data_IF_964244082682
#
_entry.id   IF_964244082682
#
_cell.length_a   1.000
_cell.length_b   1.000
_cell.length_c   1.000
_cell.angle_alpha   90.00
_cell.angle_beta   90.00
_cell.angle_gamma   90.00
#
_symmetry.space_group_name_H-M   'P 1'
#
loop_
_entity.id
_entity.type
_entity.pdbx_description
1 polymer ?
#
# COMPACT_ATOMS: atom_id res chain seq x y z
N UNK A 1 3.30 -30.72 -15.54
CA UNK A 1 3.66 -29.44 -14.95
C UNK A 1 3.10 -28.70 -14.71
N UNK A 2 2.79 -28.56 -13.02
CA UNK A 2 1.84 -28.26 -12.13
C UNK A 2 1.78 -26.36 -12.49
N UNK A 3 1.09 -25.78 -13.18
CA UNK A 3 0.04 -24.82 -13.24
C UNK A 3 1.27 -23.61 -12.37
N UNK A 4 1.92 -22.34 -12.84
CA UNK A 4 2.60 -21.65 -11.65
C UNK A 4 1.52 -20.55 -11.15
N UNK A 5 0.68 -20.58 -11.38
CA UNK A 5 -1.10 -20.07 -10.65
C UNK A 5 -1.26 -21.01 -9.24
N UNK A 6 -1.11 -22.06 -9.54
CA UNK A 6 -0.90 -23.69 -8.05
C UNK A 6 -0.04 -23.67 -7.46
N UNK A 7 1.05 -23.01 -7.72
CA UNK A 7 2.65 -22.69 -6.98
C UNK A 7 1.94 -21.48 -6.39
N UNK A 8 1.64 -20.41 -6.82
CA UNK A 8 1.46 -19.41 -5.95
C UNK A 8 0.07 -18.77 -4.93
N UNK A 9 -0.80 -19.82 -5.69
CA UNK A 9 -1.71 -20.26 -4.58
C UNK A 9 -1.13 -20.89 -3.38
N UNK A 10 -0.64 -21.95 -3.11
CA UNK A 10 0.06 -22.66 -2.21
C UNK A 10 1.31 -21.95 -1.20
N UNK A 11 1.55 -21.06 -1.87
CA UNK A 11 2.66 -19.99 -1.61
C UNK A 11 1.65 -19.12 -0.50
N UNK A 12 0.71 -18.64 -0.67
CA UNK A 12 -0.09 -17.48 -0.35
C UNK A 12 -0.97 -18.38 0.69
N UNK A 13 -1.24 -19.24 0.35
CA UNK A 13 -1.99 -20.18 1.74
C UNK A 13 -1.21 -20.59 3.18
N UNK A 14 0.37 -21.04 2.56
CA UNK A 14 1.07 -20.87 3.78
C UNK A 14 1.59 -19.75 3.89
N UNK A 15 1.51 -18.53 3.24
CA UNK A 15 2.16 -17.12 4.01
C UNK A 15 1.13 -16.83 5.43
N UNK A 16 -0.13 -17.47 5.00
CA UNK A 16 -1.24 -16.60 6.07
C UNK A 16 -1.57 -17.99 7.19
N UNK A 17 -1.33 -19.02 6.74
CA UNK A 17 -1.24 -20.18 8.00
C UNK A 17 0.26 -19.82 8.43
N UNK A 18 0.82 -20.08 8.50
CA UNK A 18 2.61 -19.45 9.27
C UNK A 18 1.95 -18.68 9.72
N UNK A 19 1.50 -17.36 9.46
CA UNK A 19 1.45 -16.07 9.88
C UNK A 19 0.28 -16.00 10.84
N UNK A 20 0.40 -16.91 11.97
CA UNK A 20 -1.02 -17.39 13.09
C UNK A 20 -1.80 -16.08 13.11
N UNK A 21 -1.52 -15.13 13.10
CA UNK A 21 -2.29 -13.53 13.76
C UNK A 21 -2.73 -11.99 12.73
N UNK A 22 -2.53 -13.25 11.39
CA UNK A 22 -3.28 -12.01 10.05
C UNK A 22 -4.62 -11.16 10.39
N UNK A 23 -5.28 -11.83 11.77
CA UNK A 23 -7.04 -11.05 11.76
C UNK A 23 -5.83 -9.71 12.91
N UNK A 24 -5.28 -10.08 13.38
CA UNK A 24 -4.86 -9.12 14.74
C UNK A 24 -4.34 -7.86 14.25
N UNK A 25 -3.60 -7.77 13.00
CA UNK A 25 -3.39 -6.74 12.41
C UNK A 25 -4.61 -5.85 11.51
N UNK A 26 -5.98 -5.81 11.58
CA UNK A 26 -7.10 -5.58 11.09
C UNK A 26 -7.23 -4.85 12.29
N UNK A 27 -7.18 -3.46 12.25
CA UNK A 27 -8.38 -2.22 13.36
C UNK A 27 -9.26 -2.25 12.38
N UNK A 28 -10.16 -2.15 13.43
CA UNK A 28 -11.70 -1.30 12.57
C UNK A 28 -12.25 -0.04 13.84
N UNK A 29 -11.15 0.56 14.15
CA UNK A 29 -11.41 1.74 14.48
C UNK A 29 -11.18 2.85 13.74
N UNK A 30 -11.99 3.98 13.85
CA UNK A 30 -11.93 4.89 12.82
C UNK A 30 -10.38 6.04 12.70
N UNK A 31 -9.89 5.11 11.33
CA UNK A 31 -8.68 5.80 11.09
C UNK A 31 -8.55 6.96 10.78
N UNK A 32 -8.19 8.09 11.56
CA UNK A 32 -7.94 9.49 10.59
C UNK A 32 -7.30 9.41 9.88
N UNK A 33 -7.90 9.68 8.71
CA UNK A 33 -6.90 9.74 7.34
C UNK A 33 -5.81 11.10 7.81
N UNK A 34 -5.20 11.51 8.56
CA UNK A 34 -4.56 12.90 8.67
C UNK A 34 -2.99 12.22 9.38
N UNK A 35 -1.80 12.66 8.40
CA UNK A 35 -0.99 12.75 9.11
C UNK A 35 -0.47 13.12 10.69
N UNK A 36 -0.23 12.30 11.62
CA UNK A 36 -0.04 12.45 13.34
C UNK A 36 1.32 13.26 12.92
N UNK A 37 1.15 14.28 14.10
CA UNK A 37 2.38 14.97 14.17
C UNK A 37 4.35 14.18 14.43
N UNK A 38 3.95 13.53 15.33
CA UNK A 38 4.56 12.38 15.34
C UNK A 38 5.31 11.22 14.01
N UNK A 39 4.33 11.40 13.35
CA UNK A 39 4.63 10.54 11.95
C UNK A 39 5.13 11.75 11.26
N UNK A 40 4.66 13.01 10.48
CA UNK A 40 5.13 14.43 10.26
C UNK A 40 7.00 14.43 10.43
N UNK A 41 6.93 14.19 11.97
CA UNK A 41 8.37 14.05 12.61
C UNK A 41 9.16 13.14 12.03
N UNK A 42 8.47 12.28 12.15
CA UNK A 42 9.30 10.69 11.07
C UNK A 42 9.64 11.06 10.10
N UNK A 43 8.46 10.92 8.82
CA UNK A 43 8.76 11.41 7.59
C UNK A 43 10.16 12.71 7.60
N UNK A 44 9.75 13.57 7.98
CA UNK A 44 10.73 14.92 8.28
C UNK A 44 12.31 14.05 8.52
N UNK A 45 12.35 13.98 9.74
CA UNK A 45 14.10 13.54 10.16
C UNK A 45 14.27 12.35 9.32
N UNK A 46 13.68 11.64 8.63
CA UNK A 46 14.15 10.60 7.28
C UNK A 46 14.52 9.02 8.30
N UNK A 47 13.55 9.13 9.43
CA UNK A 47 14.26 8.34 11.12
C UNK A 47 14.02 6.78 10.03
N UNK A 48 12.75 6.66 9.14
CA UNK A 48 11.81 5.58 8.58
C UNK A 48 12.57 5.16 7.15
N UNK A 49 13.54 5.11 6.99
CA UNK A 49 14.57 4.83 5.51
C UNK A 49 14.51 3.16 5.63
N UNK A 50 12.65 2.32 6.00
CA UNK A 50 12.55 1.35 6.00
C UNK A 50 13.15 0.74 5.01
N UNK A 51 13.42 -0.60 4.22
CA UNK A 51 13.34 -1.60 3.36
C UNK A 51 12.00 -1.41 2.45
N UNK A 52 12.07 -1.55 1.47
CA UNK A 52 10.65 -1.37 0.73
C UNK A 52 10.00 -3.12 1.68
N UNK A 53 9.12 -2.33 2.21
CA UNK A 53 7.91 -3.38 2.57
C UNK A 53 6.73 -4.01 1.60
N UNK A 54 6.31 -5.26 0.92
CA UNK A 54 5.36 -5.25 1.00
C UNK A 54 3.62 -4.94 0.91
N UNK A 55 3.07 -4.01 0.76
CA UNK A 55 1.87 -3.85 0.66
C UNK A 55 0.69 -4.50 0.08
N UNK A 56 -0.42 -5.10 0.56
CA UNK A 56 -1.49 -5.51 0.67
C UNK A 56 -3.15 -4.17 0.79
N UNK A 57 -3.59 -3.79 -0.53
CA UNK A 57 -3.98 -2.91 -0.47
C UNK A 57 -5.33 -3.20 -0.96
N UNK A 58 -6.50 -3.57 -0.10
CA UNK A 58 -7.72 -3.82 -0.57
C UNK A 58 -8.39 -2.52 -1.24
N UNK A 59 -8.83 -2.60 -2.49
CA UNK A 59 -9.76 -1.67 -3.34
C UNK A 59 -10.96 -2.14 -3.68
N UNK A 60 -11.83 -1.30 -4.30
CA UNK A 60 -13.12 -1.24 -5.07
C UNK A 60 -12.15 -1.61 -6.33
N UNK A 61 -12.83 -2.62 -7.37
CA UNK A 61 -12.32 -3.13 -8.40
C UNK A 61 -12.83 -2.10 -9.34
N UNK A 62 -13.89 -0.89 -9.29
CA UNK A 62 -13.99 -0.05 -9.82
C UNK A 62 -13.04 1.09 -9.64
N UNK A 63 -12.35 1.44 -8.90
CA UNK A 63 -11.38 2.51 -8.10
C UNK A 63 -9.91 1.62 -8.86
N UNK A 64 -9.89 0.61 -8.68
CA UNK A 64 -8.47 -0.15 -9.56
C UNK A 64 -8.80 -0.32 -11.32
N UNK A 65 -9.73 -0.28 -11.94
CA UNK A 65 -9.62 -0.33 -13.38
C UNK A 65 -9.77 1.21 -13.52
N UNK A 66 -10.15 2.25 -13.03
CA UNK A 66 -9.97 3.86 -13.18
C UNK A 66 -8.47 4.13 -12.68
N UNK A 67 -8.34 3.60 -11.49
CA UNK A 67 -6.42 3.87 -12.03
C UNK A 67 -5.68 3.00 -12.53
N UNK A 68 -5.47 2.10 -13.14
CA UNK A 68 -4.83 1.36 -14.28
C UNK A 68 -5.24 2.40 -15.51
N UNK A 69 -6.47 2.66 -15.70
CA UNK A 69 -6.67 3.59 -17.03
C UNK A 69 -5.78 4.99 -17.17
N UNK A 70 -5.66 5.76 -16.13
CA UNK A 70 -5.04 6.85 -16.21
C UNK A 70 -3.52 6.80 -15.77
N UNK A 71 -3.26 5.87 -15.61
CA UNK A 71 -1.74 5.09 -15.26
C UNK A 71 -1.04 5.05 -16.69
N UNK A 72 -2.11 4.19 -17.69
CA UNK A 72 -2.09 3.65 -19.15
C UNK A 72 -1.44 5.03 -19.65
N UNK A 73 -2.72 6.12 -19.40
CA UNK A 73 -2.54 7.64 -19.88
C UNK A 73 -1.20 8.15 -19.96
N UNK A 74 -0.62 7.55 -18.69
CA UNK A 74 0.65 8.61 -18.44
C UNK A 74 2.02 7.64 -18.43
N UNK A 75 1.85 6.69 -19.41
CA UNK A 75 3.03 5.31 -19.70
C UNK A 75 3.50 5.01 -18.69
N UNK A 76 2.63 4.44 -17.23
CA UNK A 76 3.56 4.31 -15.90
C UNK A 76 2.98 3.00 -15.72
N UNK A 77 3.25 2.44 -14.94
CA UNK A 77 2.93 1.10 -14.40
C UNK A 77 2.17 1.73 -13.12
N UNK A 78 0.51 1.18 -12.75
CA UNK A 78 -0.27 1.48 -11.75
C UNK A 78 0.26 1.44 -10.10
N UNK A 79 0.99 0.64 -10.02
CA UNK A 79 1.65 0.59 -8.94
C UNK A 79 2.57 1.85 -8.52
N UNK A 80 3.47 2.35 -9.63
CA UNK A 80 4.58 3.60 -9.52
C UNK A 80 3.03 5.03 -9.63
N UNK A 81 2.30 4.47 -10.17
CA UNK A 81 1.46 5.49 -9.98
C UNK A 81 0.46 5.96 -8.77
N UNK A 82 0.08 4.87 -8.33
CA UNK A 82 -0.30 4.87 -6.64
C UNK A 82 0.91 5.13 -5.71
N UNK A 83 2.21 5.20 -6.07
CA UNK A 83 3.30 5.55 -5.17
C UNK A 83 3.35 7.18 -5.10
N UNK A 84 3.12 7.22 -6.28
CA UNK A 84 3.77 8.67 -6.89
C UNK A 84 2.12 9.70 -6.38
N UNK A 85 0.79 9.33 -6.21
CA UNK A 85 -0.22 10.19 -5.92
C UNK A 85 -0.03 10.29 -4.20
N UNK A 86 0.09 9.09 -3.48
CA UNK A 86 0.41 8.94 -1.98
C UNK A 86 1.32 10.13 -1.61
N UNK A 87 2.91 10.00 -2.91
CA UNK A 87 3.84 10.90 -2.16
C UNK A 87 3.21 12.36 -2.49
N UNK A 88 2.59 12.83 -3.79
CA UNK A 88 2.02 13.92 -3.57
C UNK A 88 0.88 14.03 -2.16
N UNK A 89 0.04 13.35 -2.13
CA UNK A 89 -0.80 13.57 -0.89
C UNK A 89 -0.09 13.43 0.55
N UNK A 90 1.44 13.18 1.26
CA UNK A 90 1.77 13.40 1.68
C UNK A 90 2.76 14.51 1.87
N UNK A 91 3.04 14.89 0.57
CA UNK A 91 3.79 16.68 0.64
C UNK A 91 3.00 17.52 0.79
N UNK A 92 1.44 17.40 0.20
CA UNK A 92 0.50 18.36 0.32
C UNK A 92 0.24 17.99 1.75
N UNK A 93 -0.45 17.36 2.53
CA UNK A 93 -0.62 17.20 4.15
C UNK A 93 0.47 18.17 5.25
N UNK A 94 2.25 17.77 4.51
CA UNK A 94 3.51 18.32 5.43
C UNK A 94 3.76 19.95 4.65
N UNK A 95 2.81 20.72 4.28
CA UNK A 95 3.34 21.81 3.46
C UNK A 95 1.86 22.13 3.59
N UNK A 96 1.11 21.83 3.83
CA UNK A 96 -0.51 22.48 4.42
C UNK A 96 -0.13 23.09 5.63
N UNK A 97 0.34 23.56 6.36
CA UNK A 97 1.56 24.45 7.35
C UNK A 97 1.82 25.80 7.02
#
# INVERSE_FOLDING_TARGET
>A
MPDKEARNRQMLAEYYDRRRHTLDDLSDEPVEFSLTEELKKDIRSGKRRRRLQNLSIKLDPVQIQAIRKIATMKSMPYQTFIRHLLGECIKRELHAI
#
